data_IF_238061073041
#
_entry.id   IF_238061073041
#
_cell.length_a   1.000
_cell.length_b   1.000
_cell.length_c   1.000
_cell.angle_alpha   90.00
_cell.angle_beta   90.00
_cell.angle_gamma   90.00
#
_symmetry.space_group_name_H-M   'P 1'
#
loop_
_entity.id
_entity.type
_entity.pdbx_description
1 polymer ?
#
# COMPACT_ATOMS: atom_id res chain seq x y z
N UNK A 1 3.24 -0.76 13.31
CA UNK A 1 4.56 -0.10 11.79
C UNK A 1 5.00 0.58 12.73
N UNK A 2 6.50 0.99 12.01
CA UNK A 2 7.61 1.49 12.43
C UNK A 2 7.98 2.47 11.64
N UNK A 3 8.60 3.39 12.12
CA UNK A 3 9.36 4.72 11.79
C UNK A 3 11.10 4.66 11.83
N UNK A 4 11.92 4.06 10.94
CA UNK A 4 13.29 4.35 11.01
C UNK A 4 13.65 5.64 10.73
N UNK A 5 14.25 6.81 11.22
CA UNK A 5 14.84 7.91 10.75
C UNK A 5 16.93 7.91 10.90
N UNK A 6 17.23 8.68 9.94
CA UNK A 6 18.96 8.69 10.23
C UNK A 6 19.35 7.12 8.61
N UNK A 7 20.57 6.85 9.52
CA UNK A 7 21.14 5.54 8.31
C UNK A 7 20.10 4.69 8.27
N UNK A 8 19.94 4.50 6.89
CA UNK A 8 18.85 3.06 6.76
C UNK A 8 20.11 2.19 5.89
N UNK A 9 19.54 0.59 5.82
CA UNK A 9 19.92 -0.32 5.12
C UNK A 9 20.00 0.33 3.97
N UNK A 10 21.16 -0.42 2.44
CA UNK A 10 20.30 -0.01 1.41
C UNK A 10 19.62 -0.44 0.96
N UNK A 11 18.75 0.46 0.95
CA UNK A 11 17.43 0.44 0.25
C UNK A 11 17.03 1.03 -1.52
N UNK A 12 16.34 0.85 -2.10
CA UNK A 12 15.86 1.02 -3.56
C UNK A 12 14.67 1.84 -3.72
N UNK A 13 15.08 3.02 -3.72
CA UNK A 13 13.71 4.06 -4.16
C UNK A 13 13.17 3.67 -4.90
N UNK A 14 11.66 3.68 -4.75
CA UNK A 14 10.82 3.11 -5.44
C UNK A 14 9.86 1.87 -5.28
N UNK A 15 10.76 1.05 -4.76
CA UNK A 15 10.55 -0.28 -4.01
C UNK A 15 10.34 -0.99 -2.73
N UNK A 16 9.57 -1.72 -2.30
CA UNK A 16 9.47 -1.90 -1.05
C UNK A 16 10.56 -3.20 -0.93
N UNK A 17 11.01 -3.37 0.57
CA UNK A 17 11.85 -4.55 0.11
C UNK A 17 11.45 -5.29 1.50
N UNK A 18 11.54 -6.70 1.14
CA UNK A 18 10.94 -7.27 2.11
C UNK A 18 12.45 -8.33 2.86
N UNK A 19 12.18 -8.79 4.01
CA UNK A 19 13.26 -9.16 5.08
C UNK A 19 12.98 -9.95 6.37
N UNK A 20 12.65 -11.00 6.41
CA UNK A 20 11.35 -11.68 7.17
C UNK A 20 10.39 -10.93 7.11
N UNK A 21 9.65 -11.37 8.69
CA UNK A 21 8.16 -10.43 8.44
C UNK A 21 8.29 -9.06 8.27
N UNK A 22 9.31 -7.79 7.75
CA UNK A 22 9.50 -6.89 7.55
C UNK A 22 9.00 -6.90 6.19
N UNK A 23 8.33 -5.60 5.65
CA UNK A 23 8.55 -4.83 4.62
C UNK A 23 9.23 -3.35 5.04
N UNK A 24 9.99 -3.16 4.10
CA UNK A 24 10.62 -1.50 4.09
C UNK A 24 9.94 -1.02 3.15
N UNK A 25 9.71 0.06 3.37
CA UNK A 25 8.69 1.23 2.48
C UNK A 25 9.62 2.72 2.92
N UNK A 26 10.85 2.68 1.52
CA UNK A 26 11.58 3.80 1.58
C UNK A 26 10.83 5.44 1.46
N UNK A 27 11.07 6.04 2.36
CA UNK A 27 10.25 7.51 2.25
C UNK A 27 11.18 8.47 1.63
N UNK A 28 12.29 8.93 2.61
CA UNK A 28 13.44 9.86 1.77
C UNK A 28 14.65 8.87 1.69
N UNK A 29 15.98 9.61 1.42
CA UNK A 29 17.41 9.37 1.59
C UNK A 29 17.39 8.84 3.22
N UNK A 30 16.74 9.31 4.20
CA UNK A 30 17.08 8.86 5.76
C UNK A 30 15.68 9.09 6.51
N UNK A 31 15.00 8.03 6.23
CA UNK A 31 13.45 7.93 6.52
C UNK A 31 12.59 6.69 5.54
N UNK A 32 12.72 5.80 6.41
CA UNK A 32 11.83 4.42 5.93
C UNK A 32 10.18 4.30 6.57
N UNK A 33 9.22 3.94 6.40
CA UNK A 33 8.22 3.13 7.18
C UNK A 33 8.52 1.73 7.34
N UNK A 34 8.14 0.62 8.00
CA UNK A 34 8.66 -0.48 8.18
C UNK A 34 7.23 -0.97 8.86
N UNK A 35 6.74 -2.13 7.95
CA UNK A 35 5.37 -2.79 8.20
C UNK A 35 5.81 -4.31 8.59
N UNK A 36 5.32 -4.81 9.42
CA UNK A 36 5.26 -6.40 10.04
C UNK A 36 6.50 -6.47 11.16
N UNK A 37 6.83 -7.71 11.06
CA UNK A 37 8.19 -8.05 12.04
C UNK A 37 8.50 -7.34 13.43
N UNK A 38 9.38 -7.34 14.20
CA UNK A 38 10.08 -6.93 15.15
C UNK A 38 10.99 -5.58 14.63
N UNK A 39 10.55 -4.41 15.88
CA UNK A 39 11.06 -3.49 15.27
C UNK A 39 12.67 -3.52 15.09
N UNK A 40 13.23 -2.88 14.11
CA UNK A 40 14.58 -2.34 14.31
C UNK A 40 15.08 -2.07 15.17
N UNK A 41 16.29 -1.85 15.73
CA UNK A 41 17.15 -0.79 17.01
C UNK A 41 17.04 0.64 16.51
N UNK A 42 16.59 1.51 17.13
CA UNK A 42 16.14 2.68 17.29
C UNK A 42 14.61 3.06 16.35
N UNK A 43 14.28 1.97 15.57
CA UNK A 43 12.98 2.57 15.14
C UNK A 43 11.90 3.24 16.01
N UNK A 44 10.87 3.84 15.66
CA UNK A 44 9.70 4.21 16.65
C UNK A 44 8.57 3.61 16.00
N UNK A 45 7.84 3.51 17.09
CA UNK A 45 6.42 3.03 16.60
C UNK A 45 5.66 3.94 16.33
N UNK A 46 5.23 3.53 15.07
CA UNK A 46 4.11 4.81 14.54
C UNK A 46 2.58 4.29 13.97
N UNK A 47 2.54 3.25 15.01
CA UNK A 47 0.95 2.62 14.43
C UNK A 47 0.08 3.10 14.20
N UNK A 48 -0.35 4.40 15.31
CA UNK A 48 -1.19 4.94 15.46
C UNK A 48 -1.26 5.87 14.67
N UNK A 49 0.30 6.54 14.10
CA UNK A 49 0.43 7.99 13.44
C UNK A 49 -0.08 7.57 11.88
N UNK A 50 0.15 6.26 11.65
CA UNK A 50 -0.26 6.39 10.07
C UNK A 50 -1.78 5.36 10.17
N UNK A 51 -2.89 5.64 9.05
CA UNK A 51 -3.94 5.02 8.76
C UNK A 51 -3.23 4.00 7.94
N UNK A 52 -4.28 2.97 7.46
CA UNK A 52 -3.75 2.00 6.07
C UNK A 52 -5.40 2.03 5.22
N UNK A 53 -5.65 2.13 3.89
CA UNK A 53 -6.86 1.50 3.27
C UNK A 53 -6.12 0.67 2.21
N UNK A 54 -6.75 -0.99 2.05
CA UNK A 54 -6.59 -1.34 0.99
C UNK A 54 -7.58 -1.30 -0.27
N UNK A 55 -7.01 -1.00 -1.21
CA UNK A 55 -8.01 -0.94 -2.47
C UNK A 55 -7.56 -2.16 -3.43
N UNK A 56 -8.48 -3.31 -3.52
CA UNK A 56 -8.42 -4.87 -4.36
C UNK A 56 -9.46 -4.27 -5.31
N UNK A 57 -9.59 -5.38 -6.49
CA UNK A 57 -10.25 -5.73 -8.00
C UNK A 57 -9.56 -5.07 -9.10
N UNK A 58 -10.13 -5.11 -10.15
CA UNK A 58 -10.00 -4.89 -11.51
C UNK A 58 -9.93 -3.23 -11.53
N UNK A 59 -10.45 -2.57 -11.11
CA UNK A 59 -11.12 -1.07 -10.84
C UNK A 59 -10.08 -0.52 -10.08
N UNK A 60 -9.28 -0.68 -9.10
CA UNK A 60 -8.40 -0.34 -8.04
C UNK A 60 -7.82 0.76 -8.64
N UNK A 61 -6.50 0.43 -9.75
CA UNK A 61 -6.10 1.57 -10.43
C UNK A 61 -7.02 2.49 -10.92
N UNK A 62 -8.04 2.87 -11.14
CA UNK A 62 -8.91 3.32 -12.08
C UNK A 62 -9.56 4.69 -10.74
N UNK A 63 -9.66 3.85 -9.43
CA UNK A 63 -10.31 4.52 -8.44
C UNK A 63 -8.59 5.40 -7.74
N UNK A 64 -7.60 5.10 -8.14
CA UNK A 64 -6.49 5.48 -7.30
C UNK A 64 -6.72 6.67 -8.64
N UNK A 65 -7.01 6.86 -9.53
CA UNK A 65 -6.54 8.14 -10.83
C UNK A 65 -7.41 8.81 -10.53
N UNK A 66 -8.73 8.90 -9.63
CA UNK A 66 -9.68 9.92 -9.53
C UNK A 66 -9.26 10.97 -8.44
N UNK A 67 -8.21 10.13 -7.36
CA UNK A 67 -7.92 11.61 -6.28
C UNK A 67 -6.62 11.44 -5.76
N UNK A 68 -5.50 10.61 -6.53
CA UNK A 68 -4.02 11.07 -6.67
C UNK A 68 -3.22 11.21 -8.57
N UNK A 69 -2.11 11.74 -8.20
CA UNK A 69 -1.34 11.94 -8.76
C UNK A 69 -0.39 10.70 -9.30
N UNK A 70 -0.67 9.98 -7.91
CA UNK A 70 0.32 8.53 -8.28
C UNK A 70 0.27 7.56 -9.34
N UNK A 71 1.81 7.36 -10.52
CA UNK A 71 0.77 6.60 -11.25
C UNK A 71 1.02 5.21 -11.69
N UNK A 72 -0.14 4.32 -11.44
CA UNK A 72 -0.14 3.02 -11.02
C UNK A 72 0.13 2.31 -12.33
N UNK A 73 0.11 2.73 -13.42
CA UNK A 73 -0.01 1.77 -14.73
C UNK A 73 1.00 0.64 -14.82
N UNK A 74 0.67 -0.85 -15.16
CA UNK A 74 1.26 -1.51 -15.11
C UNK A 74 2.79 -1.43 -15.59
N UNK A 75 3.16 -0.86 -16.66
CA UNK A 75 4.10 -0.80 -17.25
C UNK A 75 5.50 0.00 -16.04
N UNK A 76 4.41 0.97 -15.32
CA UNK A 76 5.71 1.97 -14.67
C UNK A 76 5.18 1.13 -12.96
N UNK A 77 4.11 0.65 -12.73
CA UNK A 77 4.33 0.28 -10.93
C UNK A 77 3.84 -1.25 -11.42
N UNK A 78 4.93 -1.78 -10.32
CA UNK A 78 4.46 -3.29 -10.73
C UNK A 78 4.70 -4.06 -9.27
N UNK A 79 3.68 -5.12 -8.96
CA UNK A 79 4.17 -5.42 -7.62
C UNK A 79 5.25 -5.51 -6.98
N UNK A 80 5.11 -5.19 -5.71
CA UNK A 80 6.65 -5.28 -4.91
C UNK A 80 6.86 -3.49 -5.08
N UNK A 81 6.29 -2.74 -6.04
CA UNK A 81 6.95 -0.91 -6.02
C UNK A 81 6.45 -0.28 -5.16
N UNK A 82 6.97 0.65 -4.31
CA UNK A 82 6.48 1.40 -3.50
C UNK A 82 6.56 2.63 -3.80
N UNK A 83 5.40 3.52 -3.98
CA UNK A 83 4.85 5.02 -4.47
C UNK A 83 4.89 6.18 -3.25
N UNK A 84 6.09 6.25 -2.72
CA UNK A 84 5.30 7.69 -1.91
C UNK A 84 5.24 8.65 -3.05
N UNK A 85 4.23 9.72 -2.06
CA UNK A 85 3.68 10.83 -3.03
C UNK A 85 2.52 11.28 -2.29
N UNK A 86 1.51 12.15 -2.77
CA UNK A 86 0.35 12.66 -2.02
C UNK A 86 -0.85 11.79 -2.54
N UNK A 87 -1.44 11.28 -1.51
CA UNK A 87 -2.90 10.66 -1.64
C UNK A 87 -3.87 11.37 -1.19
N UNK A 88 -5.25 11.26 -2.32
CA UNK A 88 -5.75 12.67 -1.70
C UNK A 88 -5.51 13.79 -1.27
N UNK A 89 -4.10 14.32 -2.01
CA UNK A 89 -3.81 16.06 -1.47
C UNK A 89 -3.08 15.96 -0.28
N UNK A 90 -2.67 14.27 0.74
CA UNK A 90 -1.97 14.20 1.83
C UNK A 90 -0.96 13.61 1.45
N UNK A 91 0.36 13.63 2.39
CA UNK A 91 1.59 13.09 1.93
C UNK A 91 1.25 11.70 2.73
N UNK A 92 1.70 10.44 1.82
CA UNK A 92 1.66 9.37 2.17
C UNK A 92 2.57 8.31 1.10
N UNK A 93 1.56 7.18 0.52
CA UNK A 93 2.14 6.57 -0.06
C UNK A 93 1.53 5.24 -0.50
N UNK A 94 1.77 4.56 -1.61
CA UNK A 94 0.82 3.49 -2.34
C UNK A 94 2.02 2.30 -2.58
N UNK A 95 1.86 0.93 -1.73
CA UNK A 95 2.54 -0.13 -1.94
C UNK A 95 1.89 -1.11 -3.39
N UNK A 96 2.16 -1.66 -4.11
CA UNK A 96 1.76 -2.46 -5.27
C UNK A 96 1.66 -3.76 -4.58
N UNK A 97 0.95 -4.28 -3.94
CA UNK A 97 0.88 -5.89 -3.54
C UNK A 97 0.53 -7.02 -4.26
N UNK A 98 -0.10 -6.83 -5.13
CA UNK A 98 -0.58 -7.40 -6.72
C UNK A 98 -0.91 -7.03 -7.43
N UNK A 99 -1.38 -7.24 -8.52
CA UNK A 99 -1.43 -7.09 -9.75
C UNK A 99 -3.18 -5.67 -9.93
N UNK A 100 -3.76 -6.37 -9.26
CA UNK A 100 -4.85 -5.47 -8.41
C UNK A 100 -5.23 -5.17 -7.05
N UNK A 101 -4.42 -5.24 -6.24
CA UNK A 101 -3.99 -4.98 -4.67
C UNK A 101 -3.01 -3.89 -4.54
N UNK A 102 -3.51 -2.86 -3.55
CA UNK A 102 -2.98 -1.99 -3.26
C UNK A 102 -3.03 -1.25 -1.76
N UNK A 103 -1.92 -1.25 -1.12
CA UNK A 103 -2.27 -0.81 0.64
C UNK A 103 -1.47 0.49 0.43
N UNK A 104 -2.29 1.39 0.62
CA UNK A 104 -2.49 2.66 0.67
C UNK A 104 -2.25 3.24 2.34
N UNK A 105 -0.99 4.23 2.48
CA UNK A 105 -0.55 4.48 3.63
C UNK A 105 -0.51 6.59 4.27
N UNK A 106 -1.49 6.85 5.23
CA UNK A 106 -1.38 8.33 5.56
C UNK A 106 -1.04 8.70 6.79
N UNK A 107 -0.88 9.80 6.64
CA UNK A 107 -1.37 10.55 8.46
C UNK A 107 -3.21 9.86 8.75
N UNK A 108 -2.57 9.36 10.17
CA UNK A 108 -4.31 8.67 10.63
C UNK A 108 -5.05 9.94 10.77
N UNK A 109 -4.97 11.35 11.51
CA UNK A 109 -5.08 12.49 11.47
C UNK A 109 -6.22 12.60 10.88
N UNK A 110 -5.75 12.32 8.87
CA UNK A 110 -6.98 12.80 8.32
C UNK A 110 -8.00 11.37 7.90
N UNK A 111 -7.90 10.49 8.52
CA UNK A 111 -8.26 9.18 8.47
C UNK A 111 -9.58 9.24 7.58
N UNK A 112 -10.90 10.18 8.37
CA UNK A 112 -12.51 10.62 7.69
C UNK A 112 -12.38 11.06 6.69
N UNK A 113 -11.38 11.89 6.53
CA UNK A 113 -11.14 12.76 5.34
C UNK A 113 -11.03 11.64 3.83
N UNK A 114 -9.67 11.37 3.91
CA UNK A 114 -9.38 9.89 3.15
C UNK A 114 -10.35 9.01 2.92
N UNK A 115 -10.92 8.75 4.12
CA UNK A 115 -11.83 7.46 3.53
C UNK A 115 -13.18 8.03 2.66
N UNK A 116 -13.49 9.05 3.41
CA UNK A 116 -14.75 9.58 2.68
C UNK A 116 -14.13 10.25 0.73
N UNK A 117 -13.10 10.36 0.44
CA UNK A 117 -12.54 10.58 -1.04
C UNK A 117 -12.48 9.01 -1.75
N UNK A 118 -12.12 8.45 -0.79
CA UNK A 118 -11.99 7.04 -1.37
C UNK A 118 -13.13 6.15 -1.66
N UNK A 119 -14.44 6.03 -0.94
CA UNK A 119 -15.42 5.98 -0.76
C UNK A 119 -16.21 6.26 -1.74
N UNK A 120 -16.40 7.85 -2.12
CA UNK A 120 -16.97 8.23 -3.17
C UNK A 120 -16.21 7.99 -4.72
N UNK A 121 -14.72 8.11 -4.48
CA UNK A 121 -14.17 7.43 -5.71
C UNK A 121 -14.53 6.07 -6.25
N UNK A 122 -14.75 5.28 -5.29
CA UNK A 122 -15.03 3.62 -5.40
C UNK A 122 -16.47 3.37 -5.85
N UNK A 123 -17.05 4.54 -5.04
CA UNK A 123 -18.33 4.05 -5.36
C UNK A 123 -18.96 4.76 -6.71
N UNK A 124 -18.69 5.61 -7.30
CA UNK A 124 -18.99 5.69 -9.10
C UNK A 124 -18.29 4.62 -9.87
N UNK A 125 -17.59 3.55 -9.22
CA UNK A 125 -17.36 2.72 -10.23
C UNK A 125 -18.21 1.16 -9.57
N UNK A 126 -18.55 1.19 -8.65
CA UNK A 126 -19.59 0.16 -8.39
C UNK A 126 -19.06 -0.54 -7.03
N UNK A 127 -17.90 0.29 -6.24
CA UNK A 127 -17.27 -0.01 -5.42
C UNK A 127 -17.25 0.37 -4.19
N UNK A 128 -17.16 -0.45 -2.89
CA UNK A 128 -17.48 -0.76 -1.98
C UNK A 128 -16.86 -0.75 -0.59
N UNK A 129 -16.88 -0.32 0.82
CA UNK A 129 -16.39 -0.93 1.62
C UNK A 129 -16.91 -2.60 2.04
N UNK A 130 -15.38 -3.46 2.07
CA UNK A 130 -15.81 -4.86 2.72
C UNK A 130 -15.02 -4.69 4.68
N UNK A 131 -15.34 -6.04 4.92
CA UNK A 131 -15.11 -6.59 5.62
C UNK A 131 -13.48 -7.07 5.22
N UNK A 132 -12.66 -7.34 6.07
CA UNK A 132 -11.44 -8.51 6.13
C UNK A 132 -11.32 -9.50 5.43
N UNK A 133 -12.84 -10.42 5.92
CA UNK A 133 -12.68 -11.36 6.16
C UNK A 133 -13.38 -11.34 3.82
N UNK A 134 -13.72 -11.05 3.18
CA UNK A 134 -13.60 -10.66 2.22
C UNK A 134 -12.85 -10.41 1.30
N UNK A 135 -11.59 -9.64 2.16
CA UNK A 135 -10.10 -9.39 1.36
C UNK A 135 -9.42 -10.61 1.74
N UNK A 136 -9.62 -11.38 2.61
CA UNK A 136 -9.01 -12.94 2.64
C UNK A 136 -9.39 -13.88 1.58
N UNK A 137 -10.47 -14.04 1.56
CA UNK A 137 -11.29 -14.84 0.51
C UNK A 137 -10.52 -14.39 -0.93
N UNK A 138 -10.78 -13.39 -1.68
CA UNK A 138 -10.06 -12.66 -2.58
C UNK A 138 -8.31 -13.63 -2.90
N UNK A 139 -7.62 -12.80 -1.71
CA UNK A 139 -6.09 -13.77 -1.74
C UNK A 139 -5.90 -15.09 -1.82
N UNK A 140 -6.91 -15.81 -1.68
CA UNK A 140 -7.09 -17.29 -1.90
C UNK A 140 -7.66 -17.66 -2.84
N UNK A 141 -8.06 -16.71 -4.04
CA UNK A 141 -8.50 -17.41 -5.53
C UNK A 141 -7.27 -16.52 -5.82
N UNK A 142 -6.94 -15.58 -5.70
CA UNK A 142 -5.96 -15.38 -6.41
C UNK A 142 -4.66 -16.18 -6.46
N UNK A 143 -4.39 -16.73 -5.65
CA UNK A 143 -3.30 -17.83 -5.35
C UNK A 143 -3.69 -19.37 -6.27
N UNK A 144 -5.05 -19.49 -6.05
CA UNK A 144 -5.72 -20.65 -6.84
C UNK A 144 -5.32 -20.12 -8.21
N UNK A 145 -5.53 -18.97 -8.90
CA UNK A 145 -5.41 -18.23 -10.21
C UNK A 145 -3.89 -19.04 -10.38
N UNK A 146 -2.85 -18.31 -9.77
CA UNK A 146 -1.36 -18.59 -10.02
C UNK A 146 -0.96 -19.71 -10.18
N UNK A 147 -1.79 -20.76 -9.37
CA UNK A 147 -1.16 -22.05 -9.58
C UNK A 147 -1.65 -22.83 -10.29
N UNK A 148 -2.88 -22.43 -10.94
CA UNK A 148 -3.79 -22.79 -12.45
C UNK A 148 -2.39 -22.65 -13.58
N UNK A 149 -1.86 -21.11 -13.36
CA UNK A 149 -1.20 -21.00 -14.14
C UNK A 149 0.47 -21.74 -14.89
N UNK A 150 0.63 -21.99 -13.77
CA UNK A 150 2.36 -22.53 -13.74
C UNK A 150 2.46 -24.03 -14.11
N UNK A 151 0.80 -24.72 -13.89
CA UNK A 151 1.01 -26.01 -14.47
C UNK A 151 0.64 -26.28 -15.77
N UNK A 152 0.50 -25.14 -16.74
CA UNK A 152 -0.20 -25.92 -17.59
C UNK A 152 0.96 -25.23 -19.12
#
# INVERSE_FOLDING_TARGET
KFELQGELPALEFGRATVDGDRTWLPMTATRALIIGGEPPAGALDVTTGFAALRLAGPLARETFARFTAIDLRPHLTKPGDWRPGSVARTPGGILCEAEDRYLMLFGSALGQYVWTVVADAAGQLGGGPVGDDALMRGEAADERSEAGAAGA
#
